data_IF_651407607618
#
_entry.id   IF_651407607618
#
_cell.length_a   1.000
_cell.length_b   1.000
_cell.length_c   1.000
_cell.angle_alpha   90.00
_cell.angle_beta   90.00
_cell.angle_gamma   90.00
#
_symmetry.space_group_name_H-M   'P 1'
#
loop_
_entity.id
_entity.type
_entity.pdbx_description
1 polymer ?
#
# COMPACT_ATOMS: atom_id res chain seq x y z
N UNK A 1 3.50 -5.59 35.99
CA UNK A 1 3.42 -5.70 34.23
C UNK A 1 2.07 -5.39 33.58
N UNK A 2 1.21 -5.60 33.77
CA UNK A 2 0.00 -4.86 33.02
C UNK A 2 -0.41 -3.68 32.87
N UNK A 3 0.25 -2.93 33.41
CA UNK A 3 0.27 -1.14 33.95
C UNK A 3 1.03 -0.74 32.78
N UNK A 4 1.96 -1.41 32.85
CA UNK A 4 3.61 -1.26 31.93
C UNK A 4 2.81 -1.29 30.20
N UNK A 5 1.99 -2.19 29.78
CA UNK A 5 1.11 -2.91 28.79
C UNK A 5 0.68 -1.26 28.48
N UNK A 6 0.17 -1.24 29.35
CA UNK A 6 -1.12 0.34 28.99
C UNK A 6 -0.54 1.47 28.66
N UNK A 7 0.29 1.44 29.49
CA UNK A 7 1.31 3.03 29.12
C UNK A 7 1.81 2.74 27.90
N UNK A 8 2.46 1.76 27.14
CA UNK A 8 3.24 1.46 25.84
C UNK A 8 2.45 2.13 24.29
N UNK A 9 0.99 1.08 25.49
CA UNK A 9 -0.21 0.89 24.12
C UNK A 9 -0.71 2.34 23.69
N UNK A 10 -1.00 3.22 24.62
CA UNK A 10 -1.37 4.45 24.95
C UNK A 10 -0.61 5.38 24.20
N UNK A 11 0.99 5.39 24.27
CA UNK A 11 2.01 6.08 23.69
C UNK A 11 1.89 5.45 21.88
N UNK A 12 2.16 4.55 22.03
CA UNK A 12 1.71 3.92 20.42
C UNK A 12 0.69 3.96 19.84
N UNK A 13 -0.61 4.01 20.35
CA UNK A 13 -1.94 4.76 20.24
C UNK A 13 -1.70 5.25 19.04
N UNK A 14 -1.03 6.90 19.57
CA UNK A 14 -1.26 8.03 19.09
C UNK A 14 0.06 8.29 17.87
N UNK A 15 0.84 7.73 18.03
CA UNK A 15 2.02 6.85 16.80
C UNK A 15 1.60 6.76 15.38
N UNK A 16 2.26 7.92 14.26
CA UNK A 16 1.88 7.91 12.86
C UNK A 16 2.68 6.66 12.36
N UNK A 17 3.00 5.19 12.79
CA UNK A 17 3.42 4.10 12.09
C UNK A 17 2.74 3.14 11.57
N UNK A 18 3.15 1.93 11.02
CA UNK A 18 2.52 0.92 10.28
C UNK A 18 2.35 -0.26 11.19
N UNK A 19 1.45 -0.92 11.46
CA UNK A 19 1.03 -1.57 12.69
C UNK A 19 2.13 -2.69 12.95
N UNK A 20 2.91 -3.36 12.01
CA UNK A 20 4.11 -3.86 12.26
C UNK A 20 5.16 -2.86 12.90
N UNK A 21 5.44 -1.41 12.17
CA UNK A 21 6.70 -0.97 13.29
C UNK A 21 6.20 -0.71 14.69
N UNK A 22 4.70 -0.03 14.95
CA UNK A 22 4.25 -0.23 16.39
C UNK A 22 4.75 -1.67 17.07
N UNK A 23 4.76 -2.76 16.47
CA UNK A 23 4.40 -3.99 17.68
C UNK A 23 6.39 -3.89 17.75
N UNK A 24 7.09 -3.55 16.62
CA UNK A 24 8.58 -3.80 16.74
C UNK A 24 9.18 -2.73 17.85
N UNK A 25 8.53 -1.47 17.79
CA UNK A 25 8.51 -0.38 19.20
C UNK A 25 7.76 -0.91 20.26
N UNK A 26 6.78 -1.54 20.09
CA UNK A 26 6.04 -1.87 21.54
C UNK A 26 7.09 -3.06 21.93
N UNK A 27 7.41 -3.73 20.89
CA UNK A 27 8.84 -5.08 21.94
C UNK A 27 9.90 -4.61 22.55
N UNK A 28 10.28 -3.34 21.97
CA UNK A 28 11.47 -2.66 22.41
C UNK A 28 11.37 -1.87 23.49
N UNK A 29 10.12 -1.20 23.58
CA UNK A 29 10.14 -0.15 25.04
C UNK A 29 9.48 -1.07 26.19
N UNK A 30 8.62 -2.65 25.56
CA UNK A 30 8.20 -3.02 26.80
C UNK A 30 9.66 -4.14 27.23
N UNK A 31 10.47 -4.45 26.19
CA UNK A 31 11.66 -5.10 27.11
C UNK A 31 12.54 -3.73 28.15
N UNK A 32 12.78 -2.54 27.75
CA UNK A 32 13.50 -1.78 28.44
C UNK A 32 12.85 -1.10 29.72
N UNK A 33 11.44 -1.27 29.23
CA UNK A 33 10.82 -1.19 31.21
C UNK A 33 10.69 -2.27 31.86
N UNK A 34 10.75 -3.49 31.10
CA UNK A 34 11.17 -4.49 32.05
C UNK A 34 12.15 -4.57 32.22
N UNK A 35 13.42 -4.07 31.97
CA UNK A 35 14.66 -4.22 32.66
C UNK A 35 14.73 -3.02 34.00
N UNK A 36 14.09 -1.68 33.30
CA UNK A 36 14.15 -1.04 34.33
C UNK A 36 13.19 -1.26 35.42
N UNK A 37 11.86 -2.08 35.43
CA UNK A 37 11.15 -2.60 36.13
C UNK A 37 12.05 -3.51 37.21
N UNK A 38 12.60 -4.65 36.70
CA UNK A 38 13.60 -5.16 37.28
C UNK A 38 14.49 -4.88 38.25
N UNK A 39 15.38 -4.04 37.96
CA UNK A 39 16.35 -2.83 38.84
C UNK A 39 15.56 -2.18 39.71
N UNK A 40 14.81 -1.51 39.57
CA UNK A 40 13.79 -0.65 40.45
C UNK A 40 12.96 -2.02 41.50
N UNK A 41 12.54 -2.91 41.42
CA UNK A 41 12.25 -4.28 42.03
C UNK A 41 13.38 -4.60 42.89
N UNK A 42 14.73 -4.79 42.33
CA UNK A 42 15.38 -5.18 43.15
C UNK A 42 15.54 -4.05 44.04
N UNK A 43 16.25 -3.28 43.73
CA UNK A 43 15.96 -2.08 45.24
C UNK A 43 15.16 -1.80 46.00
N UNK A 44 13.65 -1.95 45.61
CA UNK A 44 12.59 -1.46 46.34
C UNK A 44 12.04 -2.50 47.27
N UNK A 45 12.28 -3.32 46.55
CA UNK A 45 11.21 -4.86 46.93
C UNK A 45 9.87 -4.79 47.27
N UNK A 46 9.06 -3.33 46.30
CA UNK A 46 7.93 -2.83 46.30
C UNK A 46 7.84 -3.14 44.81
N UNK A 47 6.76 -3.79 44.04
CA UNK A 47 6.59 -3.53 43.03
C UNK A 47 5.35 -2.81 42.17
N UNK A 48 4.74 -2.01 43.33
CA UNK A 48 3.71 -0.71 42.68
C UNK A 48 4.70 0.09 42.63
N UNK A 49 5.66 0.41 43.49
CA UNK A 49 7.04 1.42 43.46
C UNK A 49 7.77 1.10 42.55
N UNK A 50 8.10 0.29 42.12
CA UNK A 50 9.22 -0.24 40.89
C UNK A 50 8.58 0.04 39.36
N UNK A 51 7.01 -0.09 39.63
CA UNK A 51 6.28 0.14 38.30
C UNK A 51 6.39 1.64 37.99
N UNK A 52 6.19 2.51 39.26
CA UNK A 52 6.15 4.03 38.97
C UNK A 52 6.93 4.61 38.79
N UNK A 53 8.64 3.72 39.25
CA UNK A 53 10.07 4.45 39.14
C UNK A 53 10.16 4.10 37.92
N UNK A 54 10.01 2.57 37.23
CA UNK A 54 10.54 2.59 35.54
C UNK A 54 9.44 2.96 34.74
N UNK A 55 8.27 3.91 35.12
CA UNK A 55 7.63 5.04 34.13
C UNK A 55 8.23 6.08 34.59
N UNK A 56 8.57 7.01 35.50
CA UNK A 56 9.16 7.78 35.50
C UNK A 56 10.65 7.51 34.70
N UNK A 57 11.25 6.92 34.83
CA UNK A 57 12.59 6.74 33.81
C UNK A 57 12.78 7.06 32.44
N UNK A 58 11.09 6.66 32.06
CA UNK A 58 10.61 6.93 30.67
C UNK A 58 10.41 8.00 29.90
N UNK A 59 10.83 8.96 31.05
CA UNK A 59 10.45 10.50 31.00
C UNK A 59 8.60 10.47 30.37
N UNK A 60 9.16 12.05 30.16
CA UNK A 60 7.67 12.40 29.44
C UNK A 60 6.95 11.81 28.07
N UNK A 61 5.94 11.06 28.47
CA UNK A 61 5.77 10.48 27.10
C UNK A 61 5.77 11.16 25.42
N UNK A 62 4.73 12.40 26.06
CA UNK A 62 5.10 13.58 24.80
C UNK A 62 6.35 13.41 23.90
N UNK A 63 7.31 13.72 24.66
CA UNK A 63 8.49 13.76 24.39
C UNK A 63 9.29 12.74 23.44
N UNK A 64 8.94 11.20 24.08
CA UNK A 64 9.15 10.36 23.72
C UNK A 64 8.92 9.86 22.45
N UNK A 65 7.38 10.12 22.33
CA UNK A 65 6.48 10.10 20.97
C UNK A 65 7.25 10.63 20.21
N UNK A 66 7.62 11.86 20.35
CA UNK A 66 8.45 13.24 18.87
C UNK A 66 9.24 12.65 18.88
N UNK A 67 9.95 12.17 19.95
CA UNK A 67 11.74 11.32 19.24
C UNK A 67 11.38 9.82 18.64
N UNK A 68 10.47 9.50 19.04
CA UNK A 68 9.72 7.77 18.32
C UNK A 68 9.93 8.46 16.76
N UNK A 69 8.39 9.70 16.81
CA UNK A 69 7.85 9.89 15.77
C UNK A 69 8.65 10.97 14.67
N UNK A 70 9.61 11.22 14.77
CA UNK A 70 11.27 11.73 14.28
C UNK A 70 11.88 10.27 13.68
N UNK A 71 12.30 9.54 14.27
CA UNK A 71 12.94 7.98 13.82
C UNK A 71 12.21 7.03 12.88
N UNK A 72 10.64 7.63 12.16
CA UNK A 72 10.49 6.99 11.82
C UNK A 72 10.74 7.33 10.12
N UNK A 73 10.95 6.77 9.51
CA UNK A 73 11.40 7.01 7.91
C UNK A 73 10.16 7.63 6.97
N UNK A 74 10.67 9.07 6.46
CA UNK A 74 9.87 9.85 5.90
C UNK A 74 8.89 9.06 5.04
N UNK A 75 9.75 7.78 4.13
CA UNK A 75 8.22 7.13 2.52
C UNK A 75 6.98 6.51 3.58
N UNK A 76 7.56 6.15 4.94
CA UNK A 76 6.16 5.64 5.84
C UNK A 76 4.83 6.14 5.87
N UNK A 77 5.55 7.69 6.65
CA UNK A 77 4.43 8.81 6.41
C UNK A 77 3.75 9.28 5.25
N UNK A 78 4.60 9.42 3.79
CA UNK A 78 3.92 9.25 2.72
C UNK A 78 3.14 8.16 2.10
N UNK A 79 3.89 7.29 2.14
CA UNK A 79 2.84 6.27 1.59
C UNK A 79 1.38 5.93 2.27
N UNK A 80 1.18 6.29 3.36
CA UNK A 80 -0.37 6.26 4.21
C UNK A 80 -0.86 7.55 3.49
N UNK A 81 0.07 9.13 3.48
CA UNK A 81 -1.23 9.89 3.10
C UNK A 81 -1.48 9.82 1.60
N UNK A 82 -0.63 9.37 0.63
CA UNK A 82 -1.07 8.87 -0.64
C UNK A 82 -2.08 8.14 -0.89
N UNK A 83 -1.83 6.98 -0.17
CA UNK A 83 -3.02 6.13 -0.06
C UNK A 83 -4.45 6.51 -0.15
N UNK A 84 -4.44 7.46 1.32
CA UNK A 84 -6.19 8.17 1.61
C UNK A 84 -6.47 9.03 0.12
N UNK A 85 -5.55 10.02 -0.23
CA UNK A 85 -5.27 10.50 -1.47
C UNK A 85 -6.35 9.65 -2.17
N UNK A 86 -5.39 8.47 -2.72
CA UNK A 86 -5.78 8.00 -3.93
C UNK A 86 -6.89 7.14 -3.95
N UNK A 87 -7.63 6.36 -3.07
CA UNK A 87 -8.42 6.25 -2.80
C UNK A 87 -9.81 7.41 -3.02
N UNK A 88 -9.66 8.48 -2.42
CA UNK A 88 -10.76 9.64 -2.67
C UNK A 88 -10.68 9.86 -4.27
N UNK A 89 -9.42 9.87 -4.72
CA UNK A 89 -9.66 10.00 -6.35
C UNK A 89 -10.16 9.04 -6.58
N UNK A 90 -10.28 7.65 -6.30
CA UNK A 90 -10.22 6.80 -6.71
C UNK A 90 -12.34 6.72 -6.58
N UNK A 91 -12.62 6.59 -5.58
CA UNK A 91 -13.96 7.04 -5.38
C UNK A 91 -14.64 8.18 -5.82
N UNK A 92 -13.63 9.39 -6.12
CA UNK A 92 -14.12 10.90 -6.63
C UNK A 92 -14.55 10.28 -8.08
N UNK A 93 -13.81 9.88 -9.13
CA UNK A 93 -13.88 9.10 -10.34
C UNK A 93 -15.32 8.19 -10.42
N UNK A 94 -15.52 7.38 -9.49
CA UNK A 94 -16.53 6.28 -9.36
C UNK A 94 -18.07 7.05 -9.32
N UNK A 95 -18.13 8.51 -8.65
CA UNK A 95 -19.40 9.47 -8.75
C UNK A 95 -19.52 10.09 -9.92
N UNK A 96 -18.06 11.12 -10.38
CA UNK A 96 -18.20 12.43 -10.86
C UNK A 96 -18.61 12.03 -12.50
N UNK A 97 -18.06 10.30 -12.82
CA UNK A 97 -18.45 9.98 -14.23
C UNK A 97 -19.48 9.84 -14.54
N UNK A 98 -20.34 9.42 -14.16
CA UNK A 98 -21.74 8.60 -14.31
C UNK A 98 -22.47 9.39 -14.36
N UNK A 99 -22.15 11.05 -12.83
CA UNK A 99 -22.49 12.57 -12.84
C UNK A 99 -23.02 13.14 -14.47
N UNK A 100 -21.38 13.14 -14.88
CA UNK A 100 -21.13 13.79 -15.77
C UNK A 100 -21.98 12.93 -17.29
N UNK A 101 -22.16 11.72 -17.18
CA UNK A 101 -22.33 10.89 -18.43
C UNK A 101 -23.72 11.43 -18.24
N UNK A 102 -24.70 11.10 -17.13
CA UNK A 102 -26.00 11.65 -17.08
C UNK A 102 -26.46 13.27 -17.73
N UNK A 103 -25.64 14.28 -17.39
CA UNK A 103 -25.85 15.54 -17.47
C UNK A 103 -25.25 15.76 -19.12
N UNK A 104 -24.59 15.01 -19.76
CA UNK A 104 -24.72 14.80 -21.11
C UNK A 104 -25.36 13.96 -21.81
N UNK A 105 -26.23 13.09 -21.14
CA UNK A 105 -26.99 12.07 -21.72
C UNK A 105 -28.98 12.98 -21.70
N UNK A 106 -29.25 14.00 -20.82
CA UNK A 106 -30.43 14.52 -20.75
C UNK A 106 -30.97 14.90 -22.16
N UNK A 107 -31.90 13.91 -22.41
CA UNK A 107 -32.37 14.70 -23.76
C UNK A 107 -33.12 15.88 -23.58
N UNK A 108 -33.50 16.58 -22.71
CA UNK A 108 -34.23 17.53 -22.63
C UNK A 108 -33.43 19.21 -22.87
N UNK A 109 -32.37 18.46 -22.66
CA UNK A 109 -31.55 19.43 -23.62
C UNK A 109 -31.63 19.67 -25.22
N UNK A 110 -33.00 19.92 -25.61
CA UNK A 110 -33.11 19.87 -27.30
C UNK A 110 -33.34 20.85 -27.95
N UNK A 111 -32.50 22.31 -26.92
CA UNK A 111 -32.30 23.49 -27.89
C UNK A 111 -30.88 23.47 -28.37
N UNK A 112 -29.96 22.37 -28.11
CA UNK A 112 -28.81 22.33 -28.91
C UNK A 112 -28.62 21.56 -30.07
N UNK A 113 -28.81 22.51 -31.64
CA UNK A 113 -28.32 21.50 -32.26
C UNK A 113 -27.50 19.92 -32.07
N UNK A 114 -28.43 19.27 -32.86
CA UNK A 114 -27.90 17.56 -33.28
C UNK A 114 -26.04 17.48 -33.39
N UNK A 115 -25.82 18.38 -34.36
CA UNK A 115 -24.67 18.88 -34.92
C UNK A 115 -23.64 19.55 -34.07
N UNK A 116 -23.83 20.25 -33.34
CA UNK A 116 -23.31 20.69 -32.06
C UNK A 116 -23.00 19.38 -30.62
N UNK A 117 -24.08 18.99 -30.66
CA UNK A 117 -23.90 17.35 -29.72
C UNK A 117 -23.21 16.34 -30.22
N UNK A 118 -22.93 16.21 -31.40
CA UNK A 118 -22.11 15.42 -32.35
C UNK A 118 -20.40 15.50 -31.30
N UNK A 119 -20.33 16.74 -32.42
CA UNK A 119 -19.18 17.59 -32.06
C UNK A 119 -18.21 17.28 -30.62
N UNK A 120 -19.29 18.09 -30.05
CA UNK A 120 -18.94 18.39 -28.51
C UNK A 120 -18.68 16.56 -27.44
N UNK A 121 -19.45 15.80 -28.60
CA UNK A 121 -19.03 14.21 -27.95
C UNK A 121 -17.82 14.02 -28.31
N UNK A 122 -18.02 14.10 -29.85
CA UNK A 122 -16.50 13.78 -30.33
C UNK A 122 -15.01 14.05 -29.64
N UNK A 123 -15.56 15.15 -28.97
CA UNK A 123 -14.14 16.04 -28.24
C UNK A 123 -14.24 15.59 -27.15
N UNK A 124 -15.29 15.19 -26.47
CA UNK A 124 -15.33 14.62 -24.85
C UNK A 124 -14.58 13.41 -24.77
N UNK A 125 -15.12 12.83 -25.92
CA UNK A 125 -14.75 10.75 -25.60
C UNK A 125 -13.53 10.49 -25.13
N UNK A 126 -12.39 11.19 -25.82
CA UNK A 126 -11.00 10.61 -25.84
C UNK A 126 -11.07 11.33 -24.12
N UNK A 127 -11.62 12.37 -23.67
CA UNK A 127 -11.01 12.98 -22.25
C UNK A 127 -11.53 11.89 -21.21
N UNK A 128 -13.05 11.27 -21.33
CA UNK A 128 -13.69 10.67 -20.46
C UNK A 128 -13.46 9.41 -20.67
N UNK A 129 -12.64 9.07 -21.86
CA UNK A 129 -11.91 7.37 -21.82
C UNK A 129 -10.46 7.28 -21.17
N UNK A 130 -9.90 8.61 -20.85
CA UNK A 130 -8.50 8.89 -20.41
C UNK A 130 -8.58 9.22 -19.17
N UNK A 131 -9.11 9.80 -18.32
CA UNK A 131 -10.27 9.43 -16.92
C UNK A 131 -10.17 8.51 -16.66
N UNK A 132 -10.79 7.86 -16.97
CA UNK A 132 -11.32 6.23 -16.83
C UNK A 132 -10.05 5.35 -16.83
N UNK A 133 -9.39 5.31 -17.53
CA UNK A 133 -7.76 4.69 -17.47
C UNK A 133 -7.12 5.07 -16.57
N UNK A 134 -6.93 6.20 -15.86
CA UNK A 134 -6.30 6.96 -15.27
C UNK A 134 -6.70 6.85 -13.38
N UNK A 135 -7.84 6.77 -13.83
CA UNK A 135 -9.00 6.30 -12.21
C UNK A 135 -8.54 4.71 -12.47
N UNK A 136 -8.40 4.00 -13.13
CA UNK A 136 -8.92 2.72 -12.96
C UNK A 136 -7.05 2.35 -12.56
N UNK A 137 -6.15 2.89 -13.05
CA UNK A 137 -4.77 2.68 -12.80
C UNK A 137 -4.29 2.91 -11.73
N UNK A 138 -4.62 4.13 -11.10
CA UNK A 138 -4.72 4.44 -9.82
C UNK A 138 -5.33 3.90 -8.67
N UNK A 139 -6.38 3.24 -8.88
CA UNK A 139 -7.03 2.28 -8.31
C UNK A 139 -6.36 1.20 -7.71
N UNK A 140 -5.75 0.50 -9.12
CA UNK A 140 -4.92 -0.92 -9.02
C UNK A 140 -3.75 -0.42 -8.23
N UNK A 141 -2.82 0.57 -8.55
CA UNK A 141 -1.42 1.39 -8.12
C UNK A 141 -2.12 0.94 -6.11
N UNK A 142 -3.44 1.46 -5.65
CA UNK A 142 -3.67 1.51 -4.28
C UNK A 142 -4.17 0.48 -3.88
N UNK A 143 -4.42 -0.31 -4.27
CA UNK A 143 -4.61 -2.06 -4.06
C UNK A 143 -3.44 -3.02 -3.93
N UNK A 144 -2.70 -2.18 -5.08
CA UNK A 144 -1.40 -3.29 -4.62
C UNK A 144 -0.20 -2.49 -4.12
N UNK A 145 -0.12 -1.30 -3.38
CA UNK A 145 0.21 -0.47 -1.95
C UNK A 145 -0.52 -1.41 -0.94
N UNK A 146 -1.28 -1.15 -1.04
CA UNK A 146 -2.15 -1.68 0.30
C UNK A 146 -1.81 -3.31 0.27
N UNK A 147 -2.04 -4.35 -0.72
CA UNK A 147 -1.19 -5.65 -0.49
C UNK A 147 0.16 -5.66 0.39
N UNK A 148 1.02 -4.96 -0.37
CA UNK A 148 1.95 -4.89 -0.21
C UNK A 148 2.42 -4.46 1.60
N UNK A 149 1.84 -3.79 2.11
CA UNK A 149 1.73 -3.08 3.45
C UNK A 149 1.18 -4.43 4.37
N UNK A 150 0.15 -5.12 3.33
CA UNK A 150 -0.50 -6.36 4.46
C UNK A 150 0.57 -7.51 4.24
N UNK A 151 1.78 -7.91 3.36
CA UNK A 151 2.72 -8.71 2.99
C UNK A 151 3.97 -8.31 4.13
N UNK A 152 4.13 -6.91 3.91
CA UNK A 152 5.13 -6.46 5.06
C UNK A 152 4.94 -6.83 5.92
N UNK A 153 3.92 -6.77 6.53
CA UNK A 153 3.51 -7.87 8.08
C UNK A 153 3.62 -9.08 8.22
N UNK A 154 4.52 -9.98 7.01
CA UNK A 154 4.86 -11.20 6.88
C UNK A 154 6.89 -11.82 6.47
N UNK A 155 7.23 -10.87 6.04
CA UNK A 155 8.58 -11.03 6.13
C UNK A 155 9.76 -10.19 5.62
N UNK A 156 10.74 -9.85 6.40
CA UNK A 156 12.37 -9.52 6.04
C UNK A 156 12.60 -9.02 5.14
N UNK A 157 13.55 -7.79 5.15
CA UNK A 157 14.40 -7.20 4.29
C UNK A 157 14.66 -7.41 2.54
N UNK A 158 14.23 -8.64 2.15
CA UNK A 158 14.19 -9.18 0.54
C UNK A 158 13.42 -8.32 -0.42
N UNK A 159 12.35 -7.79 0.56
CA UNK A 159 11.47 -7.71 -0.73
C UNK A 159 11.15 -6.63 -1.65
N UNK A 160 12.22 -5.40 -1.33
CA UNK A 160 12.29 -3.73 -1.71
C UNK A 160 13.04 -4.30 -3.58
N UNK A 161 14.18 -5.43 -3.31
CA UNK A 161 14.53 -5.77 -4.81
C UNK A 161 13.76 -6.32 -5.66
N UNK A 162 13.06 -7.09 -5.34
CA UNK A 162 11.48 -7.81 -5.72
C UNK A 162 10.46 -6.88 -6.22
N UNK A 163 9.98 -5.64 -4.97
CA UNK A 163 9.33 -4.56 -5.59
C UNK A 163 9.84 -3.75 -7.09
N UNK A 164 11.07 -3.47 -7.18
CA UNK A 164 11.45 -2.26 -8.01
C UNK A 164 11.66 -3.17 -9.26
N UNK A 165 11.86 -4.73 -9.46
CA UNK A 165 11.67 -5.12 -10.57
C UNK A 165 10.39 -5.72 -11.10
N UNK A 166 9.55 -5.50 -10.07
CA UNK A 166 7.91 -6.15 -10.85
C UNK A 166 6.95 -4.73 -10.74
N UNK A 167 7.40 -3.48 -10.33
CA UNK A 167 6.84 -2.70 -10.12
C UNK A 167 7.54 -1.63 -11.57
N UNK A 168 8.49 -1.55 -11.88
CA UNK A 168 8.87 -0.65 -13.29
C UNK A 168 8.40 -0.78 -14.26
N UNK A 169 8.12 -2.35 -15.09
CA UNK A 169 7.44 -2.71 -16.10
C UNK A 169 5.82 -2.35 -15.71
N UNK A 170 5.33 -2.37 -14.49
CA UNK A 170 3.81 -2.00 -14.18
C UNK A 170 3.68 -0.53 -14.75
N UNK A 171 4.59 0.18 -14.20
CA UNK A 171 4.65 1.41 -14.17
C UNK A 171 4.96 2.17 -15.97
N UNK A 172 5.64 2.27 -16.41
CA UNK A 172 6.46 1.59 -18.20
C UNK A 172 4.91 1.39 -18.74
N UNK A 173 4.00 0.25 -18.26
CA UNK A 173 3.32 -0.28 -18.99
C UNK A 173 1.69 0.70 -18.69
N UNK A 174 1.29 1.25 -17.61
CA UNK A 174 0.52 2.10 -17.03
C UNK A 174 0.74 3.43 -18.05
N UNK A 175 1.83 3.96 -17.77
CA UNK A 175 2.21 5.29 -18.67
C UNK A 175 2.19 5.11 -20.26
N UNK A 176 2.53 3.92 -20.44
CA UNK A 176 2.49 3.60 -22.07
C UNK A 176 0.61 3.73 -22.62
N UNK A 177 0.02 2.80 -22.01
CA UNK A 177 -1.37 2.81 -21.52
C UNK A 177 -2.15 4.05 -21.60
N UNK A 178 -1.52 4.79 -20.87
CA UNK A 178 -2.46 6.26 -20.79
C UNK A 178 -1.81 7.38 -22.04
N UNK A 179 -0.35 7.22 -22.65
CA UNK A 179 0.25 8.08 -23.81
C UNK A 179 -1.06 7.39 -24.65
N UNK A 180 -1.07 6.18 -25.20
CA UNK A 180 -2.06 5.67 -25.81
C UNK A 180 -3.28 6.06 -25.58
N UNK A 181 -3.89 6.13 -24.85
CA UNK A 181 -5.41 6.84 -24.53
C UNK A 181 -5.56 8.27 -25.47
N UNK A 182 -4.38 8.91 -24.77
CA UNK A 182 -4.27 10.10 -25.44
C UNK A 182 -4.36 10.69 -26.72
N UNK A 183 -3.15 9.50 -27.37
CA UNK A 183 -3.06 9.21 -28.88
C UNK A 183 -4.32 9.01 -29.42
N UNK A 184 -5.08 8.00 -29.14
CA UNK A 184 -6.07 7.44 -29.39
C UNK A 184 -7.52 8.01 -29.51
N UNK A 185 -7.49 9.41 -29.36
CA UNK A 185 -8.33 10.34 -29.48
C UNK A 185 -9.34 10.03 -31.08
N UNK A 186 -8.45 9.63 -31.87
CA UNK A 186 -8.71 9.40 -33.53
C UNK A 186 -10.11 8.10 -34.13
N UNK A 187 -9.65 7.30 -33.43
CA UNK A 187 -10.81 5.96 -32.97
C UNK A 187 -11.24 5.26 -32.22
N UNK A 188 -12.69 4.56 -32.52
CA UNK A 188 -12.90 3.68 -31.69
C UNK A 188 -12.32 2.44 -31.78
N UNK A 189 -11.62 1.98 -32.74
CA UNK A 189 -10.38 1.14 -32.87
C UNK A 189 -9.05 1.07 -31.97
N UNK A 190 -8.98 2.40 -31.56
CA UNK A 190 -7.89 2.75 -30.60
C UNK A 190 -8.50 2.41 -28.98
N UNK A 191 -9.67 2.35 -28.64
CA UNK A 191 -10.19 2.13 -27.44
C UNK A 191 -10.16 0.86 -27.42
N UNK A 192 -10.71 0.00 -28.39
CA UNK A 192 -10.77 -1.55 -28.18
C UNK A 192 -9.41 -2.49 -28.15
N UNK A 193 -8.32 -1.30 -28.74
CA UNK A 193 -6.75 -1.72 -28.52
C UNK A 193 -6.30 -1.50 -27.32
N UNK A 194 -6.61 -0.63 -26.92
CA UNK A 194 -6.37 -0.30 -25.37
C UNK A 194 -6.48 -0.88 -24.58
N UNK A 195 -7.87 -1.61 -24.44
CA UNK A 195 -8.70 -2.43 -23.84
C UNK A 195 -7.92 -3.62 -23.64
N UNK A 196 -7.46 -4.14 -25.00
CA UNK A 196 -7.20 -5.42 -25.28
C UNK A 196 -5.93 -5.61 -24.53
N UNK A 197 -5.12 -4.44 -24.57
CA UNK A 197 -3.78 -4.55 -24.20
C UNK A 197 -3.47 -4.63 -22.74
N UNK A 198 -4.50 -3.52 -21.91
CA UNK A 198 -4.68 -3.18 -20.52
C UNK A 198 -4.88 -4.78 -19.78
N UNK A 199 -6.20 -5.47 -20.24
CA UNK A 199 -6.04 -6.63 -20.01
C UNK A 199 -5.09 -7.71 -20.13
N UNK A 200 -4.37 -7.93 -21.41
CA UNK A 200 -3.16 -8.95 -21.92
C UNK A 200 -1.71 -8.31 -20.53
N UNK A 201 -2.31 -7.58 -20.26
CA UNK A 201 -1.05 -6.51 -19.25
C UNK A 201 -0.97 -6.87 -18.05
N UNK A 202 -2.53 -6.84 -17.62
CA UNK A 202 -3.06 -7.33 -16.17
C UNK A 202 -2.89 -8.54 -15.97
N UNK A 203 -3.26 -9.73 -16.89
CA UNK A 203 -2.95 -11.13 -17.45
C UNK A 203 -1.75 -11.72 -17.32
N UNK A 204 -0.70 -10.96 -17.86
CA UNK A 204 1.09 -11.07 -17.75
C UNK A 204 1.44 -10.74 -16.59
N UNK A 205 0.67 -9.93 -15.75
CA UNK A 205 1.22 -9.15 -14.45
C UNK A 205 0.83 -10.42 -13.02
N UNK A 206 -0.31 -10.73 -13.08
CA UNK A 206 -1.02 -11.59 -12.65
C UNK A 206 -0.18 -13.08 -12.65
N UNK A 207 -0.08 -13.35 -13.93
CA UNK A 207 0.88 -14.71 -14.00
C UNK A 207 2.48 -14.79 -13.58
N UNK A 208 3.09 -13.49 -13.25
CA UNK A 208 4.41 -13.22 -12.64
C UNK A 208 4.13 -13.73 -11.41
N UNK A 209 3.32 -13.42 -10.61
CA UNK A 209 3.25 -13.80 -9.08
C UNK A 209 2.91 -15.71 -8.74
N UNK A 210 2.65 -15.87 -9.85
CA UNK A 210 2.10 -17.01 -10.15
C UNK A 210 3.04 -17.89 -10.09
N UNK A 211 3.72 -17.20 -11.43
CA UNK A 211 5.01 -18.32 -11.65
C UNK A 211 5.79 -18.54 -11.09
N UNK A 212 6.32 -17.24 -10.09
CA UNK A 212 7.48 -17.18 -9.20
C UNK A 212 7.14 -17.88 -8.24
N UNK A 213 5.77 -18.16 -7.48
CA UNK A 213 5.49 -18.92 -6.41
C UNK A 213 5.54 -20.71 -6.71
N UNK A 214 5.71 -21.18 -8.01
CA UNK A 214 5.62 -22.35 -8.62
C UNK A 214 7.12 -22.77 -8.81
N UNK A 215 8.31 -21.66 -9.12
CA UNK A 215 9.85 -21.78 -8.70
C UNK A 215 9.94 -21.91 -7.79
N UNK A 216 9.71 -20.95 -6.44
CA UNK A 216 9.78 -20.85 -4.97
C UNK A 216 9.99 -22.25 -4.40
N UNK A 217 8.50 -23.17 -4.73
CA UNK A 217 8.42 -24.08 -4.24
C UNK A 217 9.30 -25.21 -4.78
N UNK A 218 9.69 -25.32 -5.95
CA UNK A 218 11.08 -26.29 -6.76
C UNK A 218 12.12 -25.70 -6.09
N UNK A 219 12.70 -25.26 -6.22
CA UNK A 219 13.90 -24.78 -5.11
C UNK A 219 14.26 -24.94 -3.69
N UNK A 220 12.36 -24.91 -2.97
CA UNK A 220 12.52 -25.48 -1.75
C UNK A 220 13.17 -27.10 -1.44
N UNK A 221 11.90 -28.08 -2.71
CA UNK A 221 12.00 -29.05 -2.51
C UNK A 221 13.10 -29.89 -2.90
N UNK A 222 14.51 -28.92 -3.92
CA UNK A 222 15.74 -29.44 -4.04
C UNK A 222 16.48 -28.96 -3.16
N UNK A 223 16.00 -28.02 -2.53
CA UNK A 223 17.17 -27.99 -1.12
C UNK A 223 16.84 -28.73 -0.23
N UNK A 224 15.69 -29.25 -0.11
CA UNK A 224 15.06 -30.48 1.08
C UNK A 224 16.12 -31.52 0.38
N UNK A 225 15.95 -32.08 -0.92
CA UNK A 225 16.27 -32.97 -1.33
C UNK A 225 17.99 -33.73 -1.07
N UNK A 226 19.09 -32.66 -1.43
CA UNK A 226 19.94 -32.70 -1.24
C UNK A 226 20.47 -32.47 0.10
N UNK A 227 19.64 -32.23 1.33
CA UNK A 227 19.69 -32.33 2.54
C UNK A 227 19.56 -33.94 2.84
N UNK A 228 18.55 -34.39 2.27
CA UNK A 228 18.13 -35.94 2.40
C UNK A 228 19.40 -36.92 2.16
N UNK A 229 19.51 -36.29 1.05
CA UNK A 229 21.34 -37.25 0.51
C UNK A 229 22.41 -37.28 1.08
N UNK A 230 22.60 -35.83 1.45
CA UNK A 230 23.69 -35.70 2.51
C UNK A 230 23.89 -36.71 4.18
N UNK A 231 22.54 -36.40 4.44
CA UNK A 231 22.44 -37.34 5.62
C UNK A 231 22.44 -38.94 5.50
N UNK A 232 22.01 -39.30 3.98
CA UNK A 232 22.45 -40.72 4.07
C UNK A 232 23.73 -40.99 3.55
N UNK A 233 24.53 -40.41 3.32
CA UNK A 233 26.06 -40.75 2.85
C UNK A 233 26.92 -40.69 3.70
N UNK A 234 26.35 -40.23 5.30
CA UNK A 234 27.18 -40.48 7.02
C UNK A 234 27.13 -41.59 7.39
#
# INVERSE_FOLDING_TARGET
MHQLEIHVDRILASLQASPQRKLEIRSELLQHLNEAYEEEFARTSDADRACTLALERLGDPAQLRRDLQAGIPFPYLMARSFRRTLLVFALQSIVFLPLLLILTLDPEMKVLDESIIANAWSLFRPFLSGQLVIAFNLFFVGLILDWIDVRSLFATHRIARTFLRTFIPFGILLASGSLYSLLAGASWYSVMFVVRWSVLSLTTALAIPLFSSVLKRESSDFHNWQRTQTMLSE
#
